data_IF_864249200557
#
_entry.id   IF_864249200557
#
_cell.length_a   1.000
_cell.length_b   1.000
_cell.length_c   1.000
_cell.angle_alpha   90.00
_cell.angle_beta   90.00
_cell.angle_gamma   90.00
#
_symmetry.space_group_name_H-M   'P 1'
#
loop_
_entity.id
_entity.type
_entity.pdbx_description
1 polymer ?
#
# COMPACT_ATOMS: atom_id res chain seq x y z
N UNK A 1 -2.05 -22.41 8.70
CA UNK A 1 -0.51 -21.48 9.24
C UNK A 1 -1.59 -20.51 10.28
N UNK A 2 -1.35 -19.95 11.44
CA UNK A 2 -1.84 -19.40 12.18
C UNK A 2 -1.59 -17.90 11.80
N UNK A 3 -2.50 -16.62 11.96
CA UNK A 3 -1.93 -15.25 11.72
C UNK A 3 -0.52 -14.81 12.70
N UNK A 4 0.06 -15.49 13.45
CA UNK A 4 1.49 -15.00 14.16
C UNK A 4 2.69 -15.67 12.91
N UNK A 5 2.91 -17.10 13.04
CA UNK A 5 3.51 -17.99 11.83
C UNK A 5 3.32 -16.51 10.39
N UNK A 6 2.34 -16.44 10.46
CA UNK A 6 2.40 -15.89 8.22
C UNK A 6 2.86 -14.03 8.59
N UNK A 7 2.71 -13.69 9.61
CA UNK A 7 3.30 -12.21 10.44
C UNK A 7 4.86 -12.54 10.28
N UNK A 8 5.25 -13.63 10.96
CA UNK A 8 6.60 -14.07 10.72
C UNK A 8 7.39 -14.21 9.90
N UNK A 9 6.80 -14.94 8.93
CA UNK A 9 7.07 -15.46 7.36
C UNK A 9 7.32 -13.93 6.68
N UNK A 10 6.42 -13.08 7.08
CA UNK A 10 5.73 -11.76 6.02
C UNK A 10 7.72 -11.57 5.64
N UNK A 11 7.86 -11.01 4.34
CA UNK A 11 8.87 -9.97 4.24
C UNK A 11 8.97 -8.92 4.79
N UNK A 12 9.92 -8.93 5.86
CA UNK A 12 10.47 -7.36 6.87
C UNK A 12 11.36 -6.50 6.32
N UNK A 13 11.23 -5.12 6.53
CA UNK A 13 12.08 -4.11 6.18
C UNK A 13 12.66 -4.21 7.05
N UNK A 14 14.17 -4.69 7.80
CA UNK A 14 14.99 -4.43 8.39
C UNK A 14 14.99 -2.46 8.82
N UNK A 15 15.36 -2.36 10.32
CA UNK A 15 15.91 -0.97 10.45
C UNK A 15 17.52 -1.02 10.41
N UNK A 16 17.70 0.81 10.38
CA UNK A 16 19.36 1.06 10.44
C UNK A 16 20.36 -0.23 11.29
N UNK A 17 21.43 -0.20 10.57
CA UNK A 17 22.05 -1.49 11.47
C UNK A 17 21.60 -2.94 11.84
N UNK A 18 20.68 -2.77 11.23
CA UNK A 18 20.05 -4.30 10.70
C UNK A 18 19.22 -4.79 12.61
N UNK A 19 18.60 -3.49 12.43
CA UNK A 19 17.56 -3.84 14.03
C UNK A 19 16.47 -4.44 13.59
N UNK A 20 16.21 -5.28 14.27
CA UNK A 20 14.74 -6.16 13.68
C UNK A 20 13.34 -5.49 13.50
N UNK A 21 13.31 -4.47 13.93
CA UNK A 21 11.98 -3.49 13.69
C UNK A 21 12.23 -2.73 12.69
N UNK A 22 11.81 -2.16 11.97
CA UNK A 22 11.78 -1.08 11.07
C UNK A 22 11.93 0.05 11.50
N UNK A 23 12.92 0.92 10.96
CA UNK A 23 12.50 2.21 11.42
C UNK A 23 11.74 3.41 10.34
N UNK A 24 10.98 3.91 11.72
CA UNK A 24 9.63 5.06 11.13
C UNK A 24 10.59 6.10 10.86
N UNK A 25 10.58 6.73 8.96
CA UNK A 25 11.09 7.22 7.91
C UNK A 25 10.06 8.58 8.27
N UNK A 26 10.30 9.31 8.32
CA UNK A 26 9.71 11.10 8.40
C UNK A 26 10.08 11.38 7.25
N UNK A 27 10.75 11.22 6.49
CA UNK A 27 11.18 11.56 5.09
C UNK A 27 10.11 11.56 3.98
N UNK A 28 9.29 12.90 3.49
CA UNK A 28 9.03 12.60 1.78
C UNK A 28 9.42 12.36 0.63
N UNK A 29 10.75 12.91 1.08
CA UNK A 29 11.57 12.77 -0.13
C UNK A 29 13.12 12.26 0.07
N UNK A 30 13.45 11.47 -0.97
CA UNK A 30 14.76 10.67 -1.03
C UNK A 30 15.77 10.94 -1.46
N UNK A 31 17.04 10.79 -1.12
CA UNK A 31 18.39 10.61 -2.37
C UNK A 31 18.44 9.53 -3.01
N UNK A 32 18.95 10.40 -4.49
CA UNK A 32 19.71 9.36 -5.29
C UNK A 32 21.48 9.43 -5.59
N UNK A 33 22.07 8.59 -5.48
CA UNK A 33 23.50 9.02 -5.67
C UNK A 33 23.97 9.56 -7.15
N UNK A 34 22.92 8.61 -7.81
CA UNK A 34 23.13 8.98 -9.58
C UNK A 34 22.01 9.30 -10.01
N UNK A 35 22.03 10.18 -11.28
CA UNK A 35 20.68 10.84 -11.71
C UNK A 35 20.22 9.31 -12.68
N UNK A 36 20.68 8.65 -13.00
CA UNK A 36 20.78 7.57 -13.93
C UNK A 36 19.88 6.86 -12.89
N UNK A 37 19.88 6.69 -11.63
CA UNK A 37 19.08 5.85 -10.83
C UNK A 37 17.54 6.42 -10.57
N UNK A 38 17.45 7.65 -10.88
CA UNK A 38 16.27 8.54 -10.64
C UNK A 38 15.25 7.76 -11.71
N UNK A 39 16.08 8.12 -12.88
CA UNK A 39 15.22 7.68 -14.63
C UNK A 39 14.96 6.20 -14.40
N UNK A 40 15.50 5.30 -14.01
CA UNK A 40 15.12 4.12 -13.75
C UNK A 40 13.93 3.55 -12.62
N UNK A 41 14.40 4.25 -11.78
CA UNK A 41 13.07 4.45 -10.95
C UNK A 41 11.90 4.67 -11.46
N UNK A 42 11.62 5.91 -12.31
CA UNK A 42 10.65 6.03 -13.00
C UNK A 42 10.35 5.26 -14.28
N UNK A 43 10.92 4.61 -14.65
CA UNK A 43 10.62 3.42 -15.35
C UNK A 43 10.05 1.94 -14.78
N UNK A 44 10.33 2.00 -13.54
CA UNK A 44 10.68 0.71 -13.00
C UNK A 44 11.31 0.04 -13.31
N UNK A 45 12.05 -0.27 -13.70
CA UNK A 45 13.19 -0.90 -13.74
C UNK A 45 14.09 -1.22 -12.78
N UNK A 46 14.30 -0.73 -11.45
CA UNK A 46 14.29 -1.09 -10.24
C UNK A 46 13.25 -1.65 -9.39
N UNK A 47 13.16 -2.47 -9.49
CA UNK A 47 12.36 -4.18 -8.50
C UNK A 47 12.99 -4.02 -7.05
N UNK A 48 14.07 -3.68 -7.01
CA UNK A 48 14.74 -3.63 -5.37
C UNK A 48 14.13 -3.28 -4.54
N UNK A 49 13.53 -3.75 -3.28
CA UNK A 49 12.88 -3.18 -1.96
C UNK A 49 14.26 -2.19 -1.37
N UNK A 50 14.16 -0.73 -1.24
CA UNK A 50 15.17 -0.01 -0.53
C UNK A 50 15.40 1.34 -1.83
N UNK A 51 14.67 1.44 -2.40
CA UNK A 51 14.84 2.39 -3.26
C UNK A 51 13.62 3.09 -3.42
N UNK A 52 13.73 4.18 -3.04
CA UNK A 52 12.46 5.77 -2.57
C UNK A 52 12.59 6.71 -3.36
N UNK A 53 11.88 7.17 -4.25
CA UNK A 53 11.93 8.49 -4.23
C UNK A 53 11.33 9.23 -3.71
N UNK A 54 9.97 9.26 -3.83
CA UNK A 54 9.26 10.31 -3.20
C UNK A 54 8.13 9.69 -2.63
N UNK A 55 7.62 9.69 -1.39
CA UNK A 55 6.26 9.01 -0.09
C UNK A 55 5.42 9.10 -1.00
N UNK A 56 4.97 9.95 -1.75
CA UNK A 56 3.63 9.69 -2.68
C UNK A 56 3.52 8.52 -3.52
N UNK A 57 4.55 7.99 -4.32
CA UNK A 57 4.45 6.73 -4.96
C UNK A 57 5.32 5.94 -4.31
N UNK A 58 6.22 5.46 -3.36
CA UNK A 58 6.38 4.76 -2.70
C UNK A 58 6.72 5.35 -1.58
N UNK A 59 6.63 4.59 -0.25
CA UNK A 59 7.07 4.88 1.32
C UNK A 59 7.55 4.07 1.97
N UNK A 60 8.64 3.87 2.90
CA UNK A 60 9.06 2.29 3.26
C UNK A 60 8.19 2.21 4.76
N UNK A 61 7.72 3.06 5.30
CA UNK A 61 6.53 3.08 6.15
C UNK A 61 5.25 2.24 5.63
N UNK A 62 4.57 2.50 4.49
CA UNK A 62 3.68 2.46 4.33
C UNK A 62 3.71 0.99 3.36
N UNK A 63 4.83 0.73 2.77
CA UNK A 63 5.22 -0.52 2.22
C UNK A 63 4.84 -1.68 3.56
N UNK A 64 5.73 -1.43 4.47
CA UNK A 64 5.99 -2.31 5.50
C UNK A 64 4.33 -2.75 6.26
N UNK A 65 3.48 -1.39 6.58
CA UNK A 65 2.34 -1.88 6.72
C UNK A 65 1.85 -2.48 6.05
N UNK A 66 1.82 -2.27 4.16
CA UNK A 66 0.35 -3.22 3.39
C UNK A 66 1.34 -4.62 3.77
N UNK A 67 2.74 -4.77 4.17
CA UNK A 67 3.23 -6.42 4.06
C UNK A 67 2.37 -7.04 5.11
N UNK A 68 2.69 -6.10 6.45
CA UNK A 68 2.11 -6.99 7.68
C UNK A 68 0.75 -7.07 7.36
N UNK A 69 -0.13 -6.43 6.66
CA UNK A 69 -1.76 -6.09 6.07
C UNK A 69 -1.94 -7.61 5.18
N UNK A 70 -0.84 -7.69 4.25
CA UNK A 70 -1.00 -8.43 4.24
C UNK A 70 -0.80 -10.35 4.71
N UNK A 71 -0.08 -10.40 5.19
CA UNK A 71 -0.06 -11.02 5.80
C UNK A 71 -1.13 -11.58 7.44
N UNK A 72 -1.96 -10.74 7.32
CA UNK A 72 -2.27 -10.94 8.63
C UNK A 72 -3.70 -11.37 7.80
N UNK A 73 -4.36 -10.74 6.54
CA UNK A 73 -5.54 -10.57 6.11
C UNK A 73 -5.79 -12.30 4.85
N UNK A 74 -4.09 -12.89 4.84
CA UNK A 74 -3.48 -14.06 3.89
C UNK A 74 -3.83 -13.55 2.63
N UNK A 75 -3.94 -12.06 2.35
CA UNK A 75 -3.67 -11.31 0.91
C UNK A 75 -2.43 -11.32 0.31
N UNK A 76 -2.32 -11.33 -1.17
CA UNK A 76 -1.44 -11.28 -1.98
C UNK A 76 -0.27 -9.94 -1.52
N UNK A 77 -1.50 -9.07 -1.36
CA UNK A 77 -0.66 -7.48 -1.40
C UNK A 77 -1.93 -6.81 -0.62
N UNK A 78 -1.75 -5.75 0.00
CA UNK A 78 -2.21 -4.67 0.90
C UNK A 78 -1.57 -3.82 0.71
N UNK A 79 -2.52 -2.21 0.36
CA UNK A 79 -1.96 -1.56 -0.35
C UNK A 79 -2.65 -0.44 1.34
N UNK A 80 -1.77 0.90 2.19
CA UNK A 80 -2.37 1.14 3.18
C UNK A 80 -2.68 2.79 2.60
N UNK A 81 -3.86 2.97 2.79
CA UNK A 81 -4.36 4.43 2.14
C UNK A 81 -4.78 5.50 3.08
N UNK A 82 -5.08 6.59 3.34
CA UNK A 82 -5.42 7.50 3.80
C UNK A 82 -6.44 7.72 5.39
N UNK A 83 -7.29 7.34 4.61
CA UNK A 83 -8.79 6.85 5.21
C UNK A 83 -9.69 5.27 4.31
N UNK A 84 -10.61 4.66 5.38
CA UNK A 84 -11.49 3.64 4.86
C UNK A 84 -12.25 4.07 3.69
N UNK A 85 -12.51 5.38 3.90
CA UNK A 85 -13.55 6.21 2.52
C UNK A 85 -12.44 6.17 1.56
N UNK A 86 -11.47 6.22 1.40
CA UNK A 86 -10.59 6.24 0.15
C UNK A 86 -10.19 5.17 -0.34
N UNK A 87 -10.18 4.04 0.51
CA UNK A 87 -10.05 2.67 0.44
C UNK A 87 -11.30 2.10 -0.51
N UNK A 88 -12.49 2.51 0.25
CA UNK A 88 -13.47 1.98 -0.48
C UNK A 88 -13.86 2.66 -1.79
N UNK A 89 -13.70 3.68 -2.51
CA UNK A 89 -13.35 5.01 -3.46
C UNK A 89 -12.60 3.81 -4.58
N UNK A 90 -11.31 4.20 -4.02
CA UNK A 90 -10.19 3.69 -5.31
C UNK A 90 -10.67 2.06 -5.79
N UNK A 91 -11.24 1.33 -4.61
CA UNK A 91 -11.18 -0.10 -4.90
C UNK A 91 -12.55 -0.33 -5.95
N UNK A 92 -14.12 0.34 -5.76
CA UNK A 92 -14.61 0.66 -6.63
C UNK A 92 -14.45 1.45 -7.99
N UNK A 93 -13.65 2.36 -8.07
CA UNK A 93 -13.63 2.96 -9.42
C UNK A 93 -12.69 1.72 -9.64
N UNK A 94 -11.96 1.04 -9.67
CA UNK A 94 -11.04 0.62 -10.20
C UNK A 94 -11.37 -1.02 -10.51
N UNK A 95 -12.46 -1.11 -9.95
CA UNK A 95 -13.51 -2.58 -10.46
C UNK A 95 -14.15 -2.02 -11.99
N UNK A 96 -14.54 -0.96 -11.50
CA UNK A 96 -15.58 -0.42 -12.37
C UNK A 96 -15.00 0.69 -13.04
N UNK A 97 -14.12 0.96 -13.55
CA UNK A 97 -13.54 1.64 -14.63
C UNK A 97 -14.50 1.88 -16.20
N UNK A 98 -14.99 0.78 -16.25
CA UNK A 98 -15.26 0.57 -17.35
C UNK A 98 -17.01 0.42 -17.46
N UNK A 99 -17.38 0.74 -16.03
CA UNK A 99 -18.64 0.75 -16.23
C UNK A 99 -19.31 -0.86 -15.17
N UNK A 100 -20.19 -1.25 -14.95
CA UNK A 100 -20.60 -2.40 -14.13
C UNK A 100 -22.16 -1.85 -13.20
N UNK A 101 -22.30 -3.31 -12.73
CA UNK A 101 -23.20 -3.52 -11.88
C UNK A 101 -22.91 -3.36 -10.32
N UNK A 102 -23.16 -3.16 -9.37
CA UNK A 102 -22.65 -3.17 -8.31
C UNK A 102 -23.75 -3.76 -6.61
N UNK A 103 -24.23 -4.33 -6.30
CA UNK A 103 -25.02 -5.02 -5.34
C UNK A 103 -24.77 -4.92 -4.33
N UNK A 104 -25.24 -4.59 -3.17
CA UNK A 104 -24.48 -4.07 -1.71
C UNK A 104 -25.57 -3.90 -0.56
N UNK A 105 -25.61 -4.69 0.11
CA UNK A 105 -26.73 -4.52 1.44
C UNK A 105 -26.94 -3.14 1.55
N UNK A 106 -28.70 -3.15 1.84
CA UNK A 106 -29.33 -1.95 2.52
C UNK A 106 -28.63 -0.91 3.88
N UNK A 107 -28.21 -1.99 4.57
CA UNK A 107 -27.21 -1.64 5.95
C UNK A 107 -26.11 -1.41 5.76
N UNK A 108 -25.59 -0.66 4.97
CA UNK A 108 -24.08 -0.02 5.23
C UNK A 108 -23.90 1.25 5.51
N UNK A 109 -23.26 1.57 5.38
CA UNK A 109 -22.18 3.12 5.95
C UNK A 109 -22.64 4.17 4.87
N UNK A 110 -23.50 5.06 5.84
CA UNK A 110 -24.20 6.54 4.93
C UNK A 110 -23.37 6.94 4.10
N UNK A 111 -21.73 6.96 4.18
CA UNK A 111 -20.78 7.35 3.26
C UNK A 111 -20.79 6.64 2.13
N UNK A 112 -20.85 5.39 2.31
CA UNK A 112 -20.68 4.49 1.13
C UNK A 112 -21.71 4.19 0.28
N UNK A 113 -23.49 4.80 1.33
CA UNK A 113 -24.04 4.96 0.21
C UNK A 113 -24.43 5.77 -0.89
N UNK A 114 -24.18 7.16 -0.32
CA UNK A 114 -23.67 8.16 -0.60
C UNK A 114 -22.87 7.90 -2.09
N UNK A 115 -21.79 7.52 -1.91
CA UNK A 115 -20.68 7.07 -2.80
C UNK A 115 -21.42 6.05 -3.62
N UNK A 116 -21.92 5.19 -3.74
CA UNK A 116 -22.75 3.89 -4.41
C UNK A 116 -23.68 4.66 -5.25
N UNK A 117 -24.60 5.83 -4.98
CA UNK A 117 -25.84 6.38 -5.50
C UNK A 117 -25.04 7.84 -6.73
N UNK A 118 -23.56 8.06 -6.44
CA UNK A 118 -23.34 9.08 -6.99
C UNK A 118 -22.15 8.88 -8.35
N UNK A 119 -21.99 7.19 -8.01
CA UNK A 119 -20.76 7.33 -9.18
C UNK A 119 -21.34 6.25 -10.04
#
# INVERSE_FOLDING_TARGET
>A
MNIEQRMHNSKRIFGEFGGVNPSIHPSTTFTTLKPETMQKMFNGELEEAGCYLYGRHFHPNSLQTGMLMAAIENTEIAYPVSSGMVAITTTIRQIFKDGGHLVSSSEIYGGSYALFKNV
#
